data_IF_004589967484
#
_entry.id   IF_004589967484
#
_cell.length_a   1.000
_cell.length_b   1.000
_cell.length_c   1.000
_cell.angle_alpha   90.00
_cell.angle_beta   90.00
_cell.angle_gamma   90.00
#
_symmetry.space_group_name_H-M   'P 1'
#
loop_
_entity.id
_entity.type
_entity.pdbx_description
1 polymer ?
#
# COMPACT_ATOMS: atom_id res chain seq x y z
N UNK A 1 45.03 -1.83 31.88
CA UNK A 1 46.22 -1.76 33.41
C UNK A 1 46.05 -3.03 34.29
N UNK A 2 47.74 -3.20 34.44
CA UNK A 2 47.90 -3.71 35.34
C UNK A 2 47.85 -6.05 35.21
N UNK A 3 49.09 -6.14 34.48
CA UNK A 3 49.76 -7.01 35.57
C UNK A 3 48.99 -8.21 35.83
N UNK A 4 49.62 -9.80 35.77
CA UNK A 4 50.59 -10.64 36.26
C UNK A 4 50.39 -11.71 35.88
N UNK A 5 51.71 -12.07 35.89
CA UNK A 5 52.34 -13.75 35.24
C UNK A 5 51.36 -14.89 36.10
N UNK A 6 51.45 -15.73 35.20
CA UNK A 6 52.16 -17.54 35.97
C UNK A 6 52.33 -18.45 34.82
N UNK A 7 53.21 -18.85 34.81
CA UNK A 7 54.04 -19.94 34.34
C UNK A 7 53.53 -21.20 33.85
N UNK A 8 53.42 -22.37 33.69
CA UNK A 8 53.72 -23.75 33.53
C UNK A 8 53.40 -24.57 32.22
N UNK A 9 54.51 -24.95 31.79
CA UNK A 9 54.79 -26.05 30.81
C UNK A 9 54.48 -27.14 31.78
N UNK A 10 53.51 -28.28 30.82
CA UNK A 10 54.27 -29.56 31.34
C UNK A 10 53.64 -30.65 29.98
N UNK A 11 54.21 -30.57 28.83
CA UNK A 11 55.22 -31.91 28.37
C UNK A 11 53.91 -33.31 27.81
N UNK A 12 54.67 -33.78 27.16
CA UNK A 12 54.49 -35.12 26.55
C UNK A 12 53.01 -35.86 26.40
N UNK A 13 52.96 -35.93 24.84
CA UNK A 13 53.55 -37.01 24.06
C UNK A 13 52.64 -37.30 22.75
N UNK A 14 53.27 -36.97 21.65
CA UNK A 14 54.55 -37.97 20.91
C UNK A 14 53.75 -38.91 20.32
N UNK A 15 53.01 -39.46 18.99
CA UNK A 15 53.56 -40.05 17.95
C UNK A 15 53.15 -39.99 16.87
N UNK A 16 53.94 -39.30 15.57
CA UNK A 16 54.94 -39.90 14.48
C UNK A 16 53.67 -40.84 13.74
N UNK A 17 53.24 -40.01 12.62
CA UNK A 17 54.68 -40.14 11.11
C UNK A 17 54.24 -39.79 10.11
N UNK A 18 55.02 -38.84 9.18
CA UNK A 18 55.46 -39.07 7.70
C UNK A 18 54.32 -38.21 6.71
N UNK A 19 54.84 -37.30 6.72
CA UNK A 19 54.96 -36.59 5.34
C UNK A 19 54.28 -37.94 3.56
N UNK A 20 53.90 -36.82 3.22
CA UNK A 20 53.79 -36.80 1.48
C UNK A 20 53.52 -37.31 0.38
N UNK A 21 52.35 -37.50 -0.94
CA UNK A 21 52.43 -36.56 -1.63
C UNK A 21 51.56 -36.30 -2.34
N UNK A 22 50.75 -35.31 -2.98
CA UNK A 22 50.51 -35.12 -3.96
C UNK A 22 49.55 -36.07 -4.73
N UNK A 23 48.11 -35.57 -4.74
CA UNK A 23 47.06 -35.54 -6.52
C UNK A 23 46.02 -34.45 -5.94
N UNK A 24 46.10 -34.01 -7.66
CA UNK A 24 45.06 -33.00 -8.07
C UNK A 24 43.64 -33.35 -7.42
N UNK A 25 42.83 -32.36 -7.22
CA UNK A 25 41.30 -32.50 -7.28
C UNK A 25 40.94 -31.32 -7.79
N UNK A 26 39.89 -31.48 -9.06
CA UNK A 26 39.38 -30.55 -9.85
C UNK A 26 38.19 -29.56 -8.88
N UNK A 27 38.53 -28.32 -9.07
CA UNK A 27 37.35 -27.56 -8.48
C UNK A 27 36.09 -27.44 -9.34
N UNK A 28 35.11 -28.48 -8.84
CA UNK A 28 33.86 -28.56 -9.54
C UNK A 28 33.05 -27.44 -8.64
N UNK A 29 32.97 -26.00 -9.29
CA UNK A 29 32.25 -25.07 -8.82
C UNK A 29 30.21 -25.79 -8.87
N UNK A 30 29.72 -25.58 -8.15
CA UNK A 30 27.92 -25.70 -8.75
C UNK A 30 27.64 -24.85 -9.32
N UNK A 31 27.52 -24.95 -10.76
CA UNK A 31 26.46 -24.01 -11.57
C UNK A 31 24.87 -24.36 -11.01
N UNK A 32 24.31 -23.03 -11.45
CA UNK A 32 22.86 -22.93 -11.04
C UNK A 32 21.96 -23.56 -11.83
N UNK A 33 22.14 -24.75 -12.19
CA UNK A 33 20.98 -25.31 -13.34
C UNK A 33 21.22 -27.02 -13.21
N UNK A 34 20.32 -27.04 -12.02
CA UNK A 34 19.61 -28.48 -11.36
C UNK A 34 18.76 -28.12 -10.05
N UNK A 35 17.49 -27.96 -10.07
CA UNK A 35 16.41 -28.43 -9.49
C UNK A 35 14.84 -28.00 -10.19
N UNK A 36 14.78 -28.29 -11.31
CA UNK A 36 13.57 -28.55 -11.93
C UNK A 36 12.96 -30.01 -12.26
N UNK A 37 12.47 -30.54 -11.23
CA UNK A 37 11.50 -31.55 -11.68
C UNK A 37 11.15 -32.08 -10.41
N UNK A 38 9.70 -32.28 -10.13
CA UNK A 38 9.33 -32.77 -8.89
C UNK A 38 7.97 -31.96 -8.58
N UNK A 39 7.11 -32.42 -9.26
CA UNK A 39 5.14 -31.94 -8.57
C UNK A 39 5.15 -32.95 -7.28
N UNK A 40 4.55 -32.22 -6.78
CA UNK A 40 3.34 -32.74 -6.12
C UNK A 40 3.21 -31.59 -4.87
N UNK A 41 1.99 -31.78 -4.33
CA UNK A 41 1.19 -31.01 -2.95
C UNK A 41 1.87 -31.66 -1.07
N UNK A 42 2.58 -30.95 -0.39
CA UNK A 42 2.50 -30.80 0.64
C UNK A 42 3.12 -29.98 1.41
N UNK A 43 1.95 -29.36 2.26
CA UNK A 43 1.75 -28.19 3.40
C UNK A 43 2.97 -28.82 4.01
N UNK A 44 4.05 -28.50 4.21
CA UNK A 44 5.34 -28.35 4.97
C UNK A 44 5.87 -27.04 5.02
N UNK A 45 6.21 -26.73 6.54
CA UNK A 45 6.77 -25.33 7.31
C UNK A 45 8.80 -25.69 6.83
N UNK A 46 8.79 -25.17 5.77
CA UNK A 46 10.84 -24.99 5.95
C UNK A 46 11.18 -23.73 6.73
N UNK A 47 11.83 -23.88 8.09
CA UNK A 47 12.79 -23.50 8.95
C UNK A 47 14.36 -23.41 8.20
N UNK A 48 14.40 -22.54 7.31
CA UNK A 48 15.46 -22.32 6.70
C UNK A 48 16.03 -21.32 7.86
N UNK A 49 17.43 -21.15 7.75
CA UNK A 49 17.91 -19.76 8.97
C UNK A 49 17.70 -18.71 7.70
N UNK A 50 17.49 -18.06 9.00
CA UNK A 50 17.59 -16.79 7.73
C UNK A 50 19.14 -16.24 7.64
N UNK A 51 19.74 -16.16 7.01
CA UNK A 51 21.02 -15.71 6.21
C UNK A 51 20.69 -14.44 5.91
N UNK A 52 20.65 -13.61 6.54
CA UNK A 52 20.59 -11.62 6.08
C UNK A 52 21.88 -11.70 5.34
N UNK A 53 21.65 -12.25 3.84
CA UNK A 53 22.70 -11.50 3.03
C UNK A 53 23.10 -10.26 3.07
N UNK A 54 24.13 -9.76 3.46
CA UNK A 54 24.72 -8.16 3.49
C UNK A 54 23.79 -7.44 2.31
N UNK A 55 23.70 -6.29 2.69
CA UNK A 55 23.23 -5.20 1.40
C UNK A 55 24.26 -5.56 0.68
N UNK A 56 24.24 -5.71 -1.00
CA UNK A 56 25.28 -5.38 -1.84
C UNK A 56 25.40 -4.20 -2.42
N UNK A 57 26.95 -3.55 -2.43
CA UNK A 57 27.06 -2.39 -2.32
C UNK A 57 27.60 -2.23 -4.24
N UNK A 58 27.86 -3.59 -4.91
CA UNK A 58 27.75 -3.70 -6.42
C UNK A 58 26.77 -2.70 -7.42
N UNK A 59 27.38 -1.93 -8.13
CA UNK A 59 26.95 -1.37 -9.18
C UNK A 59 25.64 -1.95 -9.92
N UNK A 60 26.02 -3.08 -10.50
CA UNK A 60 25.38 -4.15 -10.77
C UNK A 60 23.95 -4.84 -10.35
N UNK A 61 24.06 -4.97 -8.76
CA UNK A 61 23.33 -5.25 -8.27
C UNK A 61 22.18 -4.25 -7.69
N UNK A 62 22.39 -2.63 -7.97
CA UNK A 62 21.01 -1.60 -7.75
C UNK A 62 20.18 -1.76 -8.82
N UNK A 63 18.83 -1.60 -8.43
CA UNK A 63 17.36 -1.45 -9.58
C UNK A 63 18.07 -0.05 -10.23
N UNK A 64 17.44 0.34 -11.24
CA UNK A 64 17.46 1.17 -11.98
C UNK A 64 16.03 1.86 -11.74
N UNK A 65 15.94 2.82 -11.14
CA UNK A 65 14.19 3.25 -10.87
C UNK A 65 13.89 4.52 -11.52
N UNK A 66 12.77 4.83 -11.99
CA UNK A 66 11.70 6.34 -12.37
C UNK A 66 11.12 6.56 -10.99
N UNK A 67 11.03 7.51 -11.10
CA UNK A 67 9.86 8.32 -10.19
C UNK A 67 8.79 9.39 -11.05
N UNK A 68 8.02 9.05 -10.71
CA UNK A 68 6.50 9.69 -11.65
C UNK A 68 5.67 10.26 -10.57
N UNK A 69 5.55 11.50 -10.34
CA UNK A 69 5.17 12.51 -9.15
C UNK A 69 6.14 12.65 -8.36
N UNK A 70 6.63 13.66 -8.04
CA UNK A 70 7.77 13.56 -7.09
C UNK A 70 8.04 15.08 -6.40
N UNK A 71 6.87 15.82 -6.29
CA UNK A 71 6.12 16.45 -5.36
C UNK A 71 5.64 16.29 -3.89
N UNK A 72 5.79 17.16 -3.33
CA UNK A 72 5.05 16.36 -2.11
C UNK A 72 5.28 15.21 -1.29
N UNK A 73 4.39 14.16 -1.13
CA UNK A 73 4.50 12.64 -1.02
C UNK A 73 5.57 12.08 -1.82
N UNK A 74 5.73 12.17 -2.73
CA UNK A 74 6.53 12.07 -4.02
C UNK A 74 7.68 11.96 -3.75
N UNK A 75 8.33 12.85 -3.45
CA UNK A 75 9.93 13.28 -2.98
C UNK A 75 10.55 12.65 -1.33
N UNK A 76 9.21 12.37 -0.51
CA UNK A 76 9.62 11.38 0.33
C UNK A 76 10.04 9.21 -0.42
N UNK A 77 9.24 9.37 -0.98
CA UNK A 77 9.19 8.11 -1.80
C UNK A 77 10.55 8.05 -2.63
N UNK A 78 10.67 9.37 -3.69
CA UNK A 78 11.99 9.36 -4.24
C UNK A 78 13.49 9.11 -3.14
N UNK A 79 13.36 9.81 -1.58
CA UNK A 79 14.21 9.42 -0.78
C UNK A 79 14.53 8.18 -0.03
N UNK A 80 13.06 7.30 0.24
CA UNK A 80 13.21 5.96 0.26
C UNK A 80 13.73 4.89 -0.63
N UNK A 81 13.22 5.08 -1.80
CA UNK A 81 14.29 4.49 -2.91
C UNK A 81 15.98 4.99 -3.71
N UNK A 82 16.01 5.80 -2.64
CA UNK A 82 17.78 6.45 -3.31
C UNK A 82 18.46 5.89 -2.95
N UNK A 83 18.73 4.46 -2.43
CA UNK A 83 19.95 3.54 -2.72
C UNK A 83 19.42 3.06 -3.54
N UNK A 84 18.85 3.19 -4.29
CA UNK A 84 19.30 2.32 -5.63
C UNK A 84 19.45 3.23 -6.80
N UNK A 85 19.75 2.91 -7.84
CA UNK A 85 19.74 3.93 -9.03
C UNK A 85 18.78 4.71 -9.53
N UNK A 86 18.67 6.45 -9.47
CA UNK A 86 17.87 7.17 -9.90
C UNK A 86 17.99 7.28 -11.46
N UNK A 87 17.16 6.68 -12.03
CA UNK A 87 17.97 7.23 -13.72
C UNK A 87 16.97 7.99 -14.26
N UNK A 88 15.30 8.49 -14.20
CA UNK A 88 14.33 9.71 -14.23
C UNK A 88 13.62 9.68 -12.98
N UNK A 89 13.50 11.16 -13.33
CA UNK A 89 12.82 11.54 -12.37
C UNK A 89 11.89 12.95 -13.32
N UNK A 90 10.27 12.50 -13.22
CA UNK A 90 9.31 13.13 -14.25
C UNK A 90 8.24 13.93 -13.20
N UNK A 91 7.91 15.16 -13.33
CA UNK A 91 7.31 15.48 -12.43
C UNK A 91 6.42 16.66 -13.87
N UNK A 92 5.26 17.03 -14.02
CA UNK A 92 4.36 18.23 -14.37
C UNK A 92 4.79 19.40 -13.76
N UNK A 93 5.37 19.71 -12.72
CA UNK A 93 5.33 20.85 -11.92
C UNK A 93 6.73 21.01 -11.58
N UNK A 94 7.62 21.56 -12.44
CA UNK A 94 9.02 22.21 -12.39
C UNK A 94 9.24 22.38 -10.97
N UNK A 95 8.21 23.38 -10.42
CA UNK A 95 8.74 24.19 -9.55
C UNK A 95 8.53 23.78 -7.90
N UNK A 96 7.73 22.92 -7.97
CA UNK A 96 7.06 22.02 -7.09
C UNK A 96 8.29 20.66 -6.81
N UNK A 97 8.69 20.49 -8.08
CA UNK A 97 9.60 18.90 -7.85
C UNK A 97 11.03 19.35 -8.13
N UNK A 98 11.47 21.00 -8.34
CA UNK A 98 12.65 21.84 -8.22
C UNK A 98 13.62 20.66 -7.60
N UNK A 99 13.16 21.28 -5.91
CA UNK A 99 14.26 20.57 -4.74
C UNK A 99 14.69 19.23 -5.25
N UNK A 100 14.08 18.22 -5.54
CA UNK A 100 14.40 16.62 -6.16
C UNK A 100 14.93 16.56 -7.37
N UNK A 101 14.95 17.71 -8.09
CA UNK A 101 15.50 17.32 -9.59
C UNK A 101 17.00 17.97 -9.19
N UNK A 102 16.83 19.05 -8.04
CA UNK A 102 18.30 19.58 -7.69
C UNK A 102 19.28 18.57 -6.80
N UNK A 103 18.61 17.82 -5.87
CA UNK A 103 19.26 17.25 -4.99
C UNK A 103 19.50 16.07 -5.88
N UNK A 104 19.02 15.44 -7.16
CA UNK A 104 19.32 14.38 -7.93
C UNK A 104 19.31 14.45 -8.84
N UNK A 105 20.31 15.51 -9.53
CA UNK A 105 20.79 15.93 -10.60
C UNK A 105 21.41 14.78 -11.75
N UNK A 106 21.59 13.87 -11.24
CA UNK A 106 22.33 12.95 -12.23
C UNK A 106 21.16 11.96 -12.70
N UNK A 107 20.21 12.23 -12.16
CA UNK A 107 18.60 11.08 -13.04
C UNK A 107 18.01 12.62 -14.25
N UNK A 108 17.86 11.67 -15.38
CA UNK A 108 17.46 12.15 -16.42
C UNK A 108 15.87 13.28 -16.13
N UNK A 109 15.85 14.40 -16.05
CA UNK A 109 14.29 15.14 -15.85
C UNK A 109 13.24 15.28 -17.18
N UNK A 110 12.02 14.71 -16.42
CA UNK A 110 11.13 14.54 -17.67
C UNK A 110 9.49 15.76 -17.07
N UNK A 111 8.93 15.79 -18.05
CA UNK A 111 7.35 16.54 -17.78
C UNK A 111 6.29 15.38 -18.13
N UNK A 112 6.88 14.52 -18.92
CA UNK A 112 5.57 13.37 -19.25
C UNK A 112 6.50 11.65 -19.43
N UNK A 113 5.79 11.39 -18.51
CA UNK A 113 6.37 10.17 -18.37
C UNK A 113 6.32 8.66 -19.85
N UNK A 114 5.81 9.65 -20.78
CA UNK A 114 5.52 8.82 -21.97
C UNK A 114 7.01 8.96 -22.73
N UNK A 115 7.08 9.90 -22.73
CA UNK A 115 8.77 10.68 -23.59
C UNK A 115 9.76 9.72 -22.46
N UNK A 116 9.59 9.57 -21.19
CA UNK A 116 10.49 8.90 -20.30
C UNK A 116 10.78 7.21 -20.79
N UNK A 117 9.55 6.99 -20.73
CA UNK A 117 9.50 5.64 -21.46
C UNK A 117 10.01 5.15 -22.86
N UNK A 118 9.47 6.12 -23.81
CA UNK A 118 10.44 6.04 -25.51
C UNK A 118 11.60 6.85 -25.23
N UNK A 119 11.97 6.83 -24.07
CA UNK A 119 13.92 7.37 -24.15
C UNK A 119 14.47 6.19 -23.13
N UNK A 120 13.91 5.67 -21.95
CA UNK A 120 14.76 4.97 -21.03
C UNK A 120 14.17 3.75 -20.47
N UNK A 121 12.85 3.06 -21.13
CA UNK A 121 12.82 2.01 -20.76
C UNK A 121 13.34 0.61 -21.06
N UNK A 122 14.51 0.87 -22.05
CA UNK A 122 15.44 -0.62 -21.41
C UNK A 122 16.25 -0.16 -20.66
N UNK A 123 17.16 1.04 -20.04
CA UNK A 123 17.29 1.25 -18.65
C UNK A 123 16.16 0.98 -17.03
N UNK A 124 15.19 1.18 -17.47
CA UNK A 124 14.64 1.17 -16.21
C UNK A 124 13.89 -0.44 -15.63
N UNK A 125 14.12 -0.57 -14.20
CA UNK A 125 13.83 -2.11 -13.82
C UNK A 125 12.45 -1.82 -13.15
N UNK A 126 12.54 -0.90 -12.05
CA UNK A 126 11.29 -0.14 -11.75
C UNK A 126 10.77 1.28 -12.04
N UNK A 127 9.47 1.16 -10.82
CA UNK A 127 8.73 2.66 -11.49
C UNK A 127 7.90 3.01 -10.23
N UNK A 128 8.34 4.43 -9.38
CA UNK A 128 7.38 4.40 -8.45
C UNK A 128 6.76 5.77 -8.88
N UNK A 129 5.28 5.42 -8.49
CA UNK A 129 4.21 6.30 -9.16
C UNK A 129 3.59 7.38 -7.73
N UNK A 130 3.90 8.67 -7.52
CA UNK A 130 3.05 9.47 -6.76
C UNK A 130 2.16 10.20 -7.39
N UNK A 131 1.98 10.31 -8.12
CA UNK A 131 0.79 11.62 -9.02
C UNK A 131 -0.50 11.27 -8.15
N UNK A 132 -1.58 13.09 -8.14
CA UNK A 132 -2.64 12.33 -7.64
C UNK A 132 -3.60 11.08 -8.37
N UNK A 133 -4.96 11.04 -7.71
CA UNK A 133 -5.37 9.75 -8.11
C UNK A 133 -5.74 9.21 -9.49
N UNK A 134 -6.33 10.37 -9.69
CA UNK A 134 -6.93 10.26 -11.43
C UNK A 134 -5.38 9.72 -12.36
N UNK A 135 -4.46 9.99 -12.11
CA UNK A 135 -3.44 9.81 -13.02
C UNK A 135 -2.72 8.95 -12.12
N UNK A 136 -2.94 7.85 -11.27
CA UNK A 136 -2.29 6.57 -10.65
C UNK A 136 -1.86 5.39 -11.83
N UNK A 137 -3.44 5.44 -12.33
CA UNK A 137 -3.61 3.75 -13.04
C UNK A 137 -2.64 3.91 -14.00
N UNK A 138 -2.46 5.17 -14.85
CA UNK A 138 -2.21 5.32 -16.49
C UNK A 138 -0.84 5.09 -16.52
N UNK A 139 0.09 5.86 -15.89
CA UNK A 139 1.85 5.36 -15.61
C UNK A 139 1.93 4.19 -15.45
N UNK A 140 1.15 3.88 -14.05
CA UNK A 140 1.37 2.17 -13.25
C UNK A 140 1.03 1.28 -14.63
N UNK A 141 -0.24 1.20 -15.13
CA UNK A 141 -0.17 0.29 -16.41
C UNK A 141 1.03 0.07 -17.26
N UNK A 142 1.21 1.99 -17.96
CA UNK A 142 2.40 1.51 -18.59
C UNK A 142 3.68 0.94 -18.23
N UNK A 143 3.97 1.55 -17.00
CA UNK A 143 5.30 0.41 -16.28
C UNK A 143 4.84 -0.83 -16.19
N UNK A 144 3.78 -1.87 -15.70
CA UNK A 144 3.55 -2.76 -15.56
C UNK A 144 3.32 -3.96 -17.04
N UNK A 145 2.80 -3.23 -17.67
CA UNK A 145 2.69 -3.60 -19.54
C UNK A 145 3.98 -3.94 -20.09
N UNK A 146 5.16 -3.55 -19.39
CA UNK A 146 6.37 -3.26 -19.78
C UNK A 146 7.05 -4.16 -19.07
N UNK A 147 6.68 -5.06 -18.20
CA UNK A 147 7.36 -6.13 -17.01
C UNK A 147 8.18 -5.04 -16.02
N UNK A 148 7.74 -3.79 -15.78
CA UNK A 148 8.67 -3.52 -14.70
C UNK A 148 7.76 -3.47 -13.38
N UNK A 149 8.50 -3.38 -12.22
CA UNK A 149 8.33 -3.74 -10.93
C UNK A 149 7.56 -2.00 -10.82
N UNK A 150 6.42 -2.03 -10.00
CA UNK A 150 5.85 -1.11 -9.55
C UNK A 150 5.49 -0.69 -8.09
N UNK A 151 5.88 0.64 -7.28
CA UNK A 151 5.43 0.95 -6.76
C UNK A 151 4.06 2.16 -6.66
N UNK A 152 3.32 2.12 -6.06
CA UNK A 152 1.96 3.27 -6.37
C UNK A 152 1.81 3.57 -4.93
N UNK A 153 1.22 5.36 -5.05
CA UNK A 153 0.70 5.63 -3.74
C UNK A 153 -0.26 5.33 -3.54
N UNK A 154 -0.93 5.45 -2.50
CA UNK A 154 -2.47 5.04 -2.33
C UNK A 154 -3.36 6.58 -1.97
N UNK A 155 -4.43 6.58 -2.71
CA UNK A 155 -5.60 4.78 -3.02
C UNK A 155 -4.96 4.41 -4.58
N UNK A 156 -5.04 2.97 -4.49
CA UNK A 156 -4.21 2.41 -5.49
C UNK A 156 -4.72 2.94 -6.95
N UNK A 157 -5.74 3.22 -7.23
CA UNK A 157 -6.66 4.19 -8.38
C UNK A 157 -7.70 5.04 -8.04
N UNK A 158 -8.22 5.42 -9.11
CA UNK A 158 -9.07 6.36 -8.67
C UNK A 158 -11.02 5.75 -9.23
N UNK A 159 -10.66 4.62 -9.75
CA UNK A 159 -12.15 3.95 -9.51
C UNK A 159 -12.00 2.12 -9.55
N UNK A 160 -13.02 1.65 -9.10
CA UNK A 160 -12.49 0.09 -8.89
C UNK A 160 -12.20 -0.61 -10.02
N UNK A 161 -12.53 -0.60 -11.01
CA UNK A 161 -12.22 -1.43 -12.66
C UNK A 161 -10.69 -0.64 -12.64
N UNK A 162 -10.35 0.37 -12.08
CA UNK A 162 -8.97 0.54 -12.06
C UNK A 162 -7.86 -0.19 -11.68
N UNK A 163 -8.27 -0.55 -9.98
CA UNK A 163 -7.88 -0.74 -9.29
C UNK A 163 -7.77 -2.47 -9.54
N UNK A 164 -8.87 -2.96 -9.96
CA UNK A 164 -9.26 -4.58 -10.15
C UNK A 164 -8.24 -4.79 -11.92
N UNK A 165 -7.84 -3.96 -12.60
CA UNK A 165 -7.03 -4.38 -14.19
C UNK A 165 -5.50 -4.06 -13.61
N UNK A 166 -5.19 -3.10 -12.57
CA UNK A 166 -3.68 -3.08 -11.99
C UNK A 166 -3.23 -4.19 -10.84
N UNK A 167 -4.16 -4.46 -10.16
CA UNK A 167 -4.23 -6.06 -9.79
C UNK A 167 -4.05 -7.49 -10.57
N UNK A 168 -5.01 -7.20 -11.49
CA UNK A 168 -4.77 -8.31 -12.61
C UNK A 168 -3.87 -8.25 -13.35
N UNK A 169 -3.19 -7.30 -13.43
CA UNK A 169 -2.08 -7.18 -14.77
C UNK A 169 -0.78 -7.39 -14.09
N UNK A 170 -0.80 -6.72 -12.42
CA UNK A 170 0.54 -7.42 -12.03
C UNK A 170 0.73 -8.64 -11.70
N UNK A 171 -0.48 -9.42 -11.12
CA UNK A 171 -0.73 -10.86 -10.98
C UNK A 171 -0.03 -11.59 -12.74
N UNK A 172 -0.48 -11.45 -13.93
CA UNK A 172 -0.19 -11.39 -14.68
C UNK A 172 1.02 -11.11 -14.96
N UNK A 173 1.94 -10.63 -14.70
CA UNK A 173 3.18 -9.88 -15.05
C UNK A 173 4.21 -10.51 -14.12
N UNK A 174 3.52 -10.83 -13.18
CA UNK A 174 4.61 -11.64 -11.96
C UNK A 174 5.78 -10.62 -11.39
N UNK A 175 5.12 -9.32 -11.95
CA UNK A 175 6.33 -8.16 -11.45
C UNK A 175 6.11 -7.79 -9.59
N UNK A 176 6.96 -7.74 -9.09
CA UNK A 176 6.82 -6.78 -7.71
C UNK A 176 6.42 -5.61 -7.59
N UNK A 177 5.30 -5.34 -6.78
CA UNK A 177 4.09 -4.52 -6.52
C UNK A 177 4.23 -4.40 -4.97
N UNK A 178 3.73 -2.69 -4.83
CA UNK A 178 3.72 -2.39 -3.41
C UNK A 178 2.97 -0.99 -3.29
N UNK A 179 1.58 -1.25 -2.22
CA UNK A 179 0.91 -0.25 -2.59
C UNK A 179 1.47 1.16 -1.36
N UNK A 180 1.83 2.62 -1.07
CA UNK A 180 1.75 3.21 -0.45
C UNK A 180 1.28 3.33 0.77
N UNK A 181 0.84 2.26 1.28
CA UNK A 181 0.33 2.01 2.67
C UNK A 181 1.69 2.26 3.80
N UNK A 182 2.26 3.07 4.41
CA UNK A 182 3.38 2.74 5.07
C UNK A 182 3.23 2.52 6.28
N UNK A 183 1.67 2.80 6.86
CA UNK A 183 1.42 2.19 8.40
C UNK A 183 1.36 1.40 8.10
N UNK A 184 1.64 0.26 7.31
CA UNK A 184 1.18 -0.92 7.25
C UNK A 184 2.68 -1.71 8.18
N UNK A 185 3.66 -1.15 7.94
CA UNK A 185 5.28 -1.91 8.55
C UNK A 185 5.11 -0.91 10.27
N UNK A 186 4.07 -0.17 10.79
CA UNK A 186 4.54 -0.23 12.38
C UNK A 186 4.08 -0.85 13.15
N UNK A 187 4.95 -1.43 14.02
CA UNK A 187 4.91 -2.42 14.59
C UNK A 187 3.88 -2.37 15.52
N UNK A 188 3.57 -1.25 16.28
CA UNK A 188 1.35 -1.77 17.12
C UNK A 188 0.58 -2.05 15.83
N UNK A 189 0.73 -1.94 14.72
CA UNK A 189 0.01 -2.42 13.28
C UNK A 189 0.21 -3.88 13.27
N UNK A 190 1.00 -4.27 13.82
CA UNK A 190 1.85 -5.82 13.41
C UNK A 190 0.83 -5.97 14.89
N UNK A 191 1.53 -6.10 15.96
CA UNK A 191 0.57 -6.29 17.58
C UNK A 191 -0.94 -6.27 17.44
N UNK A 192 -1.62 -5.47 16.75
CA UNK A 192 -2.63 -5.42 17.12
C UNK A 192 -3.37 -6.60 16.12
N UNK A 193 -2.91 -6.97 14.58
CA UNK A 193 -3.13 -8.36 13.48
C UNK A 193 -3.19 -9.03 15.07
N UNK A 194 -1.99 -9.69 15.42
CA UNK A 194 -1.38 -11.01 16.06
C UNK A 194 -2.57 -10.87 17.07
N UNK A 195 -3.35 -9.44 18.08
CA UNK A 195 -4.11 -9.94 18.97
C UNK A 195 -5.47 -10.49 18.15
N UNK A 196 -6.00 -9.82 17.50
CA UNK A 196 -7.13 -10.52 16.93
C UNK A 196 -7.04 -12.01 16.36
N UNK A 197 -5.76 -12.28 15.55
CA UNK A 197 -5.45 -13.90 14.67
C UNK A 197 -5.34 -14.80 15.74
N UNK A 198 -4.72 -14.04 17.06
CA UNK A 198 -4.58 -15.20 18.26
C UNK A 198 -6.25 -15.45 19.08
N UNK A 199 -7.10 -14.64 18.66
CA UNK A 199 -8.23 -15.09 19.05
C UNK A 199 -8.70 -14.13 20.38
N UNK A 200 -7.78 -12.84 20.78
CA UNK A 200 -8.04 -12.70 22.07
C UNK A 200 -9.22 -12.12 22.09
N UNK A 201 -10.11 -11.38 21.28
CA UNK A 201 -11.31 -11.47 21.78
C UNK A 201 -12.52 -11.99 20.94
N UNK A 202 -12.56 -13.45 20.59
CA UNK A 202 -13.11 -14.36 19.88
C UNK A 202 -13.52 -14.03 18.78
N UNK A 203 -14.76 -14.55 17.98
CA UNK A 203 -15.05 -14.19 16.90
C UNK A 203 -15.64 -13.08 16.39
N UNK A 204 -14.97 -12.03 15.84
CA UNK A 204 -15.43 -11.14 15.71
C UNK A 204 -16.37 -10.65 14.11
N UNK A 205 -17.29 -9.96 15.10
CA UNK A 205 -18.97 -9.86 13.95
C UNK A 205 -19.02 -8.15 13.79
N UNK A 206 -18.29 -7.75 14.09
CA UNK A 206 -18.29 -6.00 13.68
C UNK A 206 -17.06 -5.33 13.74
N UNK A 207 -16.51 -3.95 12.63
CA UNK A 207 -16.10 -3.23 13.06
C UNK A 207 -15.81 -2.13 12.67
N UNK A 208 -15.80 -1.18 13.47
CA UNK A 208 -15.76 0.33 13.38
C UNK A 208 -14.27 1.02 13.15
N UNK A 209 -14.19 1.49 11.43
CA UNK A 209 -12.89 2.55 11.27
C UNK A 209 -13.48 3.69 11.31
N UNK A 210 -12.59 4.92 11.41
CA UNK A 210 -12.96 5.98 11.55
C UNK A 210 -11.75 7.09 11.04
N UNK A 211 -11.62 8.28 10.31
CA UNK A 211 -11.25 9.62 10.47
C UNK A 211 -11.44 10.27 10.84
N UNK A 212 -11.16 11.24 11.84
CA UNK A 212 -11.69 12.69 11.94
C UNK A 212 -11.31 14.05 11.50
N UNK A 213 -12.06 14.93 11.10
CA UNK A 213 -11.89 16.03 10.75
C UNK A 213 -13.31 16.52 9.85
N UNK A 214 -12.87 17.58 9.13
CA UNK A 214 -14.24 17.91 8.30
C UNK A 214 -13.79 18.90 6.69
N UNK A 215 -12.67 18.08 6.25
CA UNK A 215 -12.13 18.24 5.22
C UNK A 215 -13.16 17.87 3.69
N UNK A 216 -13.63 18.46 2.71
CA UNK A 216 -14.00 17.99 1.67
C UNK A 216 -15.13 19.74 1.91
N UNK A 217 -15.67 19.41 0.40
CA UNK A 217 -16.36 21.04 0.27
C UNK A 217 -15.77 22.13 -0.34
N UNK A 218 -14.57 21.78 -1.03
CA UNK A 218 -13.90 23.30 -1.07
C UNK A 218 -14.87 24.09 -2.12
N UNK A 219 -14.09 25.44 -2.10
CA UNK A 219 -15.14 26.29 -2.62
C UNK A 219 -14.83 26.61 -4.16
N UNK A 220 -16.08 26.27 -5.22
CA UNK A 220 -16.10 26.43 -6.36
C UNK A 220 -15.48 27.67 -6.72
N UNK A 221 -14.25 27.14 -7.50
CA UNK A 221 -13.87 28.76 -8.63
C UNK A 221 -14.77 29.34 -9.37
N UNK A 222 -14.92 30.74 -9.47
CA UNK A 222 -15.78 31.69 -10.44
C UNK A 222 -14.52 32.32 -11.32
N UNK A 223 -13.59 32.45 -10.95
CA UNK A 223 -12.05 32.78 -11.59
C UNK A 223 -10.95 31.89 -11.98
N UNK A 224 -10.36 31.91 -13.08
CA UNK A 224 -9.56 31.30 -13.58
C UNK A 224 -8.41 31.87 -14.09
N UNK A 225 -7.35 31.95 -13.21
CA UNK A 225 -5.89 32.27 -13.59
C UNK A 225 -5.28 31.51 -14.52
N UNK A 226 -4.56 32.25 -15.62
CA UNK A 226 -3.15 31.53 -16.20
C UNK A 226 -2.57 30.25 -15.55
N UNK A 227 -2.15 29.26 -16.64
CA UNK A 227 -1.56 28.42 -16.09
C UNK A 227 -0.51 28.68 -15.71
N UNK A 228 0.61 28.97 -14.19
CA UNK A 228 1.81 28.89 -14.12
C UNK A 228 2.98 28.30 -14.88
N UNK A 229 3.90 29.03 -15.71
CA UNK A 229 4.74 28.52 -16.77
C UNK A 229 5.26 27.62 -16.65
N UNK A 230 5.53 26.75 -14.87
CA UNK A 230 6.35 25.65 -14.49
C UNK A 230 5.50 24.50 -14.15
N UNK A 231 4.20 24.62 -14.66
CA UNK A 231 3.12 23.58 -15.20
C UNK A 231 2.34 23.27 -15.82
N UNK A 232 2.86 21.90 -16.46
CA UNK A 232 2.48 21.01 -17.86
C UNK A 232 0.48 20.91 -17.50
N UNK A 233 0.01 22.08 -17.30
CA UNK A 233 -1.47 21.76 -16.69
C UNK A 233 -2.27 20.57 -17.63
N UNK A 234 -2.22 20.21 -18.91
CA UNK A 234 -2.31 19.47 -20.15
C UNK A 234 -2.19 18.21 -19.06
N UNK A 235 -1.28 18.09 -19.57
CA UNK A 235 -0.27 16.50 -18.45
C UNK A 235 -0.57 16.43 -17.38
N UNK A 236 -1.28 17.24 -16.59
CA UNK A 236 -1.70 17.03 -15.14
C UNK A 236 -3.02 16.72 -14.71
N UNK A 237 -4.21 17.04 -15.68
CA UNK A 237 -5.19 16.88 -16.17
C UNK A 237 -5.34 15.43 -16.33
N UNK A 238 -4.25 15.06 -17.11
CA UNK A 238 -4.27 13.61 -17.70
C UNK A 238 -5.95 13.12 -18.28
N UNK A 239 -6.07 11.81 -17.75
CA UNK A 239 -7.34 11.58 -18.51
C UNK A 239 -8.58 11.80 -18.32
N UNK A 240 -8.70 12.84 -17.18
CA UNK A 240 -9.63 13.86 -16.55
C UNK A 240 -10.41 15.04 -17.61
N UNK A 241 -11.34 14.97 -17.83
CA UNK A 241 -12.15 16.41 -18.90
C UNK A 241 -11.68 17.80 -18.05
N UNK A 242 -11.11 17.84 -19.42
CA UNK A 242 -10.23 19.29 -19.63
C UNK A 242 -11.39 20.01 -19.46
N UNK A 243 -10.30 21.41 -18.12
CA UNK A 243 -10.70 22.33 -17.34
C UNK A 243 -9.67 23.45 -17.27
N UNK A 244 -9.80 24.65 -16.94
CA UNK A 244 -9.26 25.71 -16.85
C UNK A 244 -8.54 25.62 -15.40
N UNK A 245 -7.18 26.06 -15.23
CA UNK A 245 -6.58 26.03 -14.31
C UNK A 245 -7.27 26.58 -12.72
N UNK A 246 -6.85 26.36 -11.65
CA UNK A 246 -7.03 27.13 -10.48
C UNK A 246 -6.41 26.40 -9.45
N UNK A 247 -5.94 27.03 -8.58
CA UNK A 247 -5.11 26.60 -7.08
C UNK A 247 -6.10 25.50 -6.24
N UNK A 248 -7.28 25.84 -6.18
CA UNK A 248 -8.15 24.92 -5.45
C UNK A 248 -8.00 23.01 -5.84
N UNK A 249 -7.65 22.95 -7.08
CA UNK A 249 -7.23 21.62 -7.91
C UNK A 249 -5.75 21.16 -7.23
N UNK A 250 -4.72 22.19 -7.88
CA UNK A 250 -3.50 21.62 -8.09
C UNK A 250 -2.64 22.86 -7.25
N UNK A 251 -1.77 22.80 -6.29
CA UNK A 251 -1.22 20.73 -6.54
C UNK A 251 -1.88 19.44 -5.16
N UNK A 252 -2.65 20.06 -4.24
CA UNK A 252 -3.02 19.28 -3.60
C UNK A 252 -4.47 19.06 -2.81
N UNK A 253 -5.41 20.68 -3.76
CA UNK A 253 -6.90 19.98 -3.01
C UNK A 253 -7.75 19.32 -3.76
N UNK A 254 -7.24 18.73 -5.07
CA UNK A 254 -8.07 17.68 -6.33
C UNK A 254 -8.24 16.54 -5.07
N UNK A 255 -7.62 16.44 -4.25
CA UNK A 255 -8.19 14.98 -3.66
C UNK A 255 -9.65 15.11 -3.18
N UNK A 256 -10.35 16.89 -2.94
CA UNK A 256 -11.94 16.72 -2.73
C UNK A 256 -12.89 17.25 -3.84
N UNK A 257 -12.27 16.74 -5.76
CA UNK A 257 -12.81 16.92 -6.44
C UNK A 257 -13.02 15.46 -7.30
N UNK A 258 -14.04 14.70 -7.28
CA UNK A 258 -14.66 13.72 -7.76
C UNK A 258 -13.98 13.35 -9.38
N UNK A 259 -13.33 14.29 -9.92
CA UNK A 259 -12.62 14.36 -11.31
C UNK A 259 -10.96 14.01 -11.20
N UNK A 260 -10.50 14.30 -9.69
CA UNK A 260 -9.06 14.28 -9.57
C UNK A 260 -8.72 13.45 -8.30
N UNK A 261 -9.77 13.42 -7.38
CA UNK A 261 -9.14 12.44 -6.31
C UNK A 261 -10.79 11.96 -5.47
N UNK A 262 -10.54 11.54 -4.35
CA UNK A 262 -11.30 10.07 -4.12
C UNK A 262 -11.84 10.19 -2.48
N UNK A 263 -12.02 11.63 -1.92
CA UNK A 263 -12.15 12.18 -0.45
C UNK A 263 -11.82 11.72 0.38
N UNK A 264 -12.43 11.85 1.30
CA UNK A 264 -11.55 11.32 2.62
C UNK A 264 -11.24 9.24 2.57
N UNK A 265 -12.55 8.93 1.80
CA UNK A 265 -12.22 7.53 2.13
C UNK A 265 -10.98 7.01 1.23
N UNK A 266 -10.74 7.39 -0.18
CA UNK A 266 -9.59 7.10 -0.64
C UNK A 266 -8.35 7.59 0.07
N UNK A 267 -8.24 8.92 0.27
CA UNK A 267 -7.53 9.69 0.94
C UNK A 267 -6.83 8.51 2.73
N UNK A 268 -7.53 8.16 3.55
CA UNK A 268 -7.68 7.19 4.93
C UNK A 268 -7.71 6.15 4.66
N UNK A 269 -8.78 5.67 3.79
CA UNK A 269 -9.52 4.20 3.98
C UNK A 269 -8.38 3.05 4.15
N UNK A 270 -7.53 3.71 2.53
CA UNK A 270 -6.55 1.94 2.36
C UNK A 270 -5.40 2.29 3.62
N UNK A 271 -5.19 3.45 4.31
CA UNK A 271 -4.52 2.85 5.41
C UNK A 271 -5.20 2.56 6.97
N UNK A 272 -6.31 3.14 6.91
CA UNK A 272 -7.44 2.44 8.42
C UNK A 272 -7.90 1.01 8.31
N UNK A 273 -8.73 0.97 7.06
CA UNK A 273 -8.88 -0.60 6.66
C UNK A 273 -7.57 -1.53 6.06
N UNK A 274 -6.64 -1.82 6.25
CA UNK A 274 -5.66 -1.96 6.05
C UNK A 274 -5.60 -2.97 7.49
N UNK A 275 -5.47 -2.41 8.40
CA UNK A 275 -6.06 -3.08 10.04
C UNK A 275 -7.08 -4.29 10.17
N UNK A 276 -8.34 -4.10 9.99
CA UNK A 276 -8.94 -4.96 9.60
C UNK A 276 -8.61 -5.92 8.30
N UNK A 277 -8.42 -5.40 7.36
CA UNK A 277 -8.20 -6.52 5.85
C UNK A 277 -7.10 -7.44 6.81
N UNK A 278 -5.99 -6.68 7.39
CA UNK A 278 -5.01 -7.87 7.38
C UNK A 278 -4.96 -8.96 8.44
N UNK A 279 -5.97 -8.29 9.55
CA UNK A 279 -6.83 -9.10 10.94
C UNK A 279 -7.36 -10.36 10.62
N UNK A 280 -8.76 -10.09 9.89
CA UNK A 280 -9.16 -10.60 9.26
C UNK A 280 -9.25 -11.41 8.09
N UNK A 281 -8.02 -11.55 7.11
CA UNK A 281 -7.67 -11.53 6.14
C UNK A 281 -9.17 -11.57 5.02
N UNK A 282 -9.61 -10.11 4.83
CA UNK A 282 -10.56 -9.87 3.50
C UNK A 282 -10.31 -9.12 2.55
N UNK A 283 -11.31 -9.74 1.50
CA UNK A 283 -11.06 -9.50 -0.07
C UNK A 283 -12.01 -8.53 -0.07
N UNK A 284 -13.44 -8.94 -0.65
CA UNK A 284 -14.60 -7.79 -1.22
C UNK A 284 -15.58 -8.38 -0.10
N UNK A 285 -16.28 -7.14 -0.14
CA UNK A 285 -17.46 -7.86 0.43
C UNK A 285 -18.87 -8.14 -0.49
N UNK A 286 -19.93 -8.32 -0.11
CA UNK A 286 -21.18 -8.98 -1.03
C UNK A 286 -22.25 -7.66 -1.09
N UNK A 287 -22.33 -6.42 -0.25
CA UNK A 287 -23.26 -5.74 -0.16
C UNK A 287 -21.84 -4.77 0.26
N UNK A 288 -22.82 -3.44 0.00
CA UNK A 288 -22.11 -1.83 0.26
C UNK A 288 -23.30 -1.57 0.60
N UNK A 289 -23.07 -0.53 1.31
CA UNK A 289 -24.40 0.87 1.44
C UNK A 289 -23.50 2.07 2.18
N UNK A 290 -23.82 3.29 1.32
CA UNK A 290 -23.50 4.32 1.71
C UNK A 290 -24.45 5.49 2.20
N UNK A 291 -24.26 6.31 3.26
CA UNK A 291 -25.01 7.53 3.31
C UNK A 291 -24.44 8.44 3.74
N UNK A 292 -25.10 9.79 3.80
CA UNK A 292 -24.51 11.07 4.45
C UNK A 292 -25.29 12.76 4.06
N UNK A 293 -24.44 13.55 4.13
CA UNK A 293 -25.30 14.89 2.95
C UNK A 293 -25.72 14.48 1.81
N UNK A 294 -26.56 15.40 1.17
CA UNK A 294 -26.84 15.12 -0.49
C UNK A 294 -25.19 15.30 -1.22
N UNK A 295 -25.45 14.45 -2.03
CA UNK A 295 -24.04 14.00 -3.00
C UNK A 295 -23.70 15.50 -4.25
N UNK A 296 -23.10 16.00 -3.70
CA UNK A 296 -22.34 17.41 -4.55
C UNK A 296 -21.84 16.62 -5.94
N UNK A 297 -22.35 16.76 -6.95
CA UNK A 297 -21.94 16.06 -8.44
C UNK A 297 -20.29 16.73 -8.81
N UNK A 298 -19.30 17.32 -8.11
CA UNK A 298 -18.53 17.68 -8.30
C UNK A 298 -17.60 17.66 -6.97
N UNK A 299 -17.68 17.50 -6.06
CA UNK A 299 -16.90 17.72 -4.11
C UNK A 299 -17.22 16.22 -3.48
N UNK A 300 -16.11 16.11 -3.05
CA UNK A 300 -16.54 15.19 -2.18
C UNK A 300 -16.64 15.85 -0.78
N UNK A 301 -17.64 15.05 -0.08
CA UNK A 301 -18.24 15.10 1.19
C UNK A 301 -17.32 15.64 2.21
N UNK A 302 -17.72 16.48 3.09
CA UNK A 302 -16.96 16.74 4.72
C UNK A 302 -17.48 15.17 5.67
N UNK A 303 -18.58 15.07 5.70
CA UNK A 303 -18.65 13.57 6.01
C UNK A 303 -19.64 12.94 5.68
N UNK A 304 -19.36 11.40 5.83
CA UNK A 304 -19.69 9.96 4.96
C UNK A 304 -20.24 8.94 5.65
N UNK A 305 -20.70 8.17 5.76
CA UNK A 305 -20.46 6.64 5.84
C UNK A 305 -21.10 5.91 5.71
N UNK A 306 -20.00 4.48 5.62
CA UNK A 306 -20.48 3.29 4.65
C UNK A 306 -20.43 2.07 5.18
N UNK A 307 -21.24 0.99 4.72
CA UNK A 307 -21.28 -0.33 5.37
C UNK A 307 -20.71 -1.09 4.24
N UNK A 308 -19.94 -2.17 5.05
CA UNK A 308 -19.86 -3.19 4.11
C UNK A 308 -20.02 -4.76 4.90
N UNK A 309 -20.88 -5.26 3.63
CA UNK A 309 -20.86 -6.75 4.29
C UNK A 309 -20.27 -7.95 3.79
N UNK A 310 -19.23 -8.49 4.71
CA UNK A 310 -18.34 -9.43 3.97
C UNK A 310 -18.93 -11.34 4.31
N UNK A 311 -18.52 -11.84 3.36
CA UNK A 311 -19.17 -13.17 3.99
C UNK A 311 -18.46 -13.68 4.90
N UNK A 312 -19.04 -14.68 5.55
CA UNK A 312 -18.20 -16.02 6.34
C UNK A 312 -16.88 -16.59 5.08
N UNK A 313 -15.81 -16.78 5.67
CA UNK A 313 -14.81 -17.58 5.02
C UNK A 313 -13.57 -18.34 5.89
N UNK A 314 -13.83 -19.67 5.81
CA UNK A 314 -13.22 -20.54 6.42
C UNK A 314 -13.72 -20.86 7.61
N UNK A 315 -12.79 -20.43 8.74
CA UNK A 315 -13.68 -19.98 10.02
C UNK A 315 -14.02 -18.28 10.73
N UNK A 316 -14.03 -18.06 9.79
CA UNK A 316 -14.11 -16.66 10.05
C UNK A 316 -15.64 -16.19 9.83
N UNK A 317 -16.75 -16.12 10.99
CA UNK A 317 -17.96 -15.83 10.33
C UNK A 317 -18.07 -14.56 9.50
N UNK A 318 -19.09 -14.39 8.93
CA UNK A 318 -19.62 -13.41 8.38
C UNK A 318 -19.69 -11.66 8.72
N UNK A 319 -19.46 -10.71 8.54
CA UNK A 319 -19.28 -9.29 9.27
C UNK A 319 -19.38 -8.32 8.97
N UNK A 320 -19.96 -7.25 9.99
CA UNK A 320 -19.70 -6.25 9.11
C UNK A 320 -18.66 -5.15 9.47
N UNK A 321 -18.30 -4.32 8.20
CA UNK A 321 -17.07 -3.20 8.64
C UNK A 321 -18.01 -2.44 8.11
N UNK A 322 -18.24 -0.90 9.00
CA UNK A 322 -17.94 0.30 9.03
C UNK A 322 -17.39 0.99 8.69
N UNK A 323 -17.57 2.26 7.89
CA UNK A 323 -16.47 3.19 8.09
C UNK A 323 -16.85 4.63 8.00
N UNK A 324 -16.06 5.38 8.60
CA UNK A 324 -16.78 6.94 9.18
C UNK A 324 -15.80 8.22 8.69
N UNK A 325 -16.01 8.90 7.88
CA UNK A 325 -15.36 10.21 8.05
C UNK A 325 -16.07 11.08 8.46
N UNK A 326 -15.97 12.06 9.87
CA UNK A 326 -16.71 13.12 10.31
C UNK A 326 -16.27 13.46 11.58
N UNK A 327 -16.67 14.56 12.07
CA UNK A 327 -15.89 15.39 13.01
C UNK A 327 -15.85 14.68 14.27
N UNK A 328 -17.32 14.34 14.25
CA UNK A 328 -17.23 13.66 15.71
C UNK A 328 -16.84 12.11 15.76
N UNK A 329 -16.40 11.29 14.98
CA UNK A 329 -16.42 9.84 14.94
C UNK A 329 -17.65 9.25 14.85
N UNK A 330 -17.84 7.80 15.06
CA UNK A 330 -18.31 7.01 15.22
C UNK A 330 -19.52 7.01 16.33
N UNK A 331 -20.92 6.97 15.79
CA UNK A 331 -21.55 6.74 17.53
C UNK A 331 -21.17 5.66 18.90
N UNK A 332 -21.15 4.33 17.98
CA UNK A 332 -20.77 3.58 18.69
C UNK A 332 -19.68 3.68 20.10
N UNK A 333 -18.78 4.56 19.91
CA UNK A 333 -17.87 5.02 20.77
C UNK A 333 -18.38 5.77 22.04
N UNK A 334 -19.19 6.79 21.58
CA UNK A 334 -20.09 7.57 22.98
C UNK A 334 -21.02 6.37 23.47
N UNK A 335 -21.66 5.64 22.84
CA UNK A 335 -22.49 4.83 23.29
C UNK A 335 -21.84 3.94 24.35
N UNK A 336 -20.61 3.54 24.14
CA UNK A 336 -19.55 2.56 25.01
C UNK A 336 -19.44 3.23 25.86
N UNK A 337 -19.47 4.70 25.69
CA UNK A 337 -18.16 5.55 26.90
C UNK A 337 -16.68 5.37 26.51
N UNK A 338 -16.07 5.45 25.09
CA UNK A 338 -14.84 4.88 24.88
C UNK A 338 -14.77 6.20 23.98
N UNK A 339 -13.53 6.96 24.37
CA UNK A 339 -12.84 7.64 23.77
C UNK A 339 -11.68 7.25 22.30
N UNK A 340 -11.91 8.20 20.88
CA UNK A 340 -11.97 7.66 20.04
C UNK A 340 -9.89 8.29 19.58
N UNK A 341 -9.84 9.13 21.43
CA UNK A 341 -8.29 9.47 20.93
C UNK A 341 -6.74 8.62 20.23
N UNK A 342 -6.02 9.07 19.49
CA UNK A 342 -5.11 7.71 19.17
C UNK A 342 -5.58 6.74 18.49
N UNK A 343 -6.90 6.50 18.30
CA UNK A 343 -7.45 5.31 17.55
C UNK A 343 -8.32 5.68 16.38
N UNK A 344 -8.60 4.23 15.51
CA UNK A 344 -8.93 4.49 14.28
C UNK A 344 -9.81 3.48 14.16
N UNK A 345 -9.65 2.26 14.92
CA UNK A 345 -10.09 1.01 14.54
C UNK A 345 -11.12 0.77 16.14
N UNK A 346 -12.48 -0.26 16.05
CA UNK A 346 -12.62 -0.37 17.04
C UNK A 346 -13.64 -2.11 16.92
N UNK A 347 -12.80 -2.68 17.03
CA UNK A 347 -13.06 -4.61 16.64
C UNK A 347 -14.10 -4.81 17.74
N UNK A 348 -15.42 -5.47 17.09
CA UNK A 348 -16.27 -5.81 18.38
C UNK A 348 -16.28 -7.52 18.43
N UNK A 349 -16.13 -8.61 19.47
CA UNK A 349 -15.69 -9.87 18.59
C UNK A 349 -16.83 -10.68 20.12
N UNK A 350 -16.86 -11.67 20.52
CA UNK A 350 -17.41 -12.55 21.13
C UNK A 350 -17.31 -12.14 22.47
N UNK A 351 -15.97 -12.03 22.30
CA UNK A 351 -15.09 -12.32 24.21
C UNK A 351 -14.81 -10.71 24.43
N UNK A 352 -14.54 -10.04 23.91
CA UNK A 352 -14.32 -8.57 24.40
C UNK A 352 -14.07 -7.86 22.81
N UNK A 353 -13.71 -6.50 22.83
CA UNK A 353 -13.34 -5.11 22.27
C UNK A 353 -11.59 -5.51 21.93
N UNK A 354 -11.36 -4.82 20.73
CA UNK A 354 -10.17 -4.31 20.68
C UNK A 354 -10.08 -3.13 20.19
N UNK A 355 -9.95 -1.98 20.50
CA UNK A 355 -9.73 -0.23 20.21
C UNK A 355 -8.24 -0.20 19.81
N UNK A 356 -7.69 0.21 18.72
CA UNK A 356 -6.81 0.61 18.22
C UNK A 356 -6.15 1.36 17.56
N UNK A 357 -5.20 1.98 17.01
CA UNK A 357 -4.73 2.76 15.74
C UNK A 357 -3.13 2.44 15.58
N UNK A 358 -2.76 3.49 14.92
CA UNK A 358 -1.55 3.08 14.50
C UNK A 358 -0.13 3.33 15.12
N UNK A 359 -0.85 3.90 17.08
CA UNK A 359 0.16 3.93 17.67
C UNK A 359 -0.19 3.62 19.16
N UNK A 360 -1.60 2.63 19.22
CA UNK A 360 -2.13 2.26 20.26
C UNK A 360 -2.95 0.92 20.16
N UNK A 361 -2.96 0.25 21.47
CA UNK A 361 -4.12 -1.33 21.26
C UNK A 361 -4.49 -0.92 22.59
N UNK A 362 -5.81 -1.59 22.33
CA UNK A 362 -6.94 -1.31 24.14
C UNK A 362 -7.56 -2.49 23.79
N UNK A 363 -7.35 -4.03 24.53
CA UNK A 363 -8.78 -4.57 24.81
C UNK A 363 -9.62 -4.31 25.82
N UNK A 364 -10.58 -4.80 25.57
CA UNK A 364 -12.14 -4.33 26.53
C UNK A 364 -13.15 -5.21 26.62
N UNK A 365 -13.62 -5.42 27.84
CA UNK A 365 -13.37 -4.42 28.63
C UNK A 365 -12.65 -4.20 30.03
N UNK A 366 -11.66 -3.33 30.26
CA UNK A 366 -10.33 -3.72 30.82
C UNK A 366 -9.83 -4.88 31.73
N UNK A 367 -10.97 -4.78 32.69
CA UNK A 367 -11.26 -5.60 34.05
C UNK A 367 -11.01 -7.18 33.14
N UNK A 368 -11.71 -7.44 32.28
CA UNK A 368 -11.23 -8.83 31.66
C UNK A 368 -10.45 -9.16 31.50
N UNK A 369 -9.90 -8.24 30.94
CA UNK A 369 -8.60 -8.35 30.25
C UNK A 369 -7.00 -8.06 30.89
N UNK A 370 -7.04 -7.51 32.93
CA UNK A 370 -6.01 -7.44 33.34
C UNK A 370 -5.08 -8.26 33.77
N UNK A 371 -5.26 -9.54 33.14
CA UNK A 371 -4.01 -10.71 33.19
C UNK A 371 -4.17 -11.36 32.05
N UNK A 372 -4.69 -10.66 30.64
CA UNK A 372 -4.28 -11.24 29.49
C UNK A 372 -2.93 -10.99 29.19
N UNK A 373 -2.37 -12.30 29.46
CA UNK A 373 -1.03 -12.36 28.08
C UNK A 373 -1.29 -12.26 26.53
N UNK A 374 -0.69 -11.10 26.38
CA UNK A 374 -0.08 -11.15 24.86
C UNK A 374 0.59 -12.01 24.55
N UNK A 375 -0.01 -12.30 23.12
CA UNK A 375 0.45 -13.57 22.46
C UNK A 375 2.24 -13.39 21.88
N UNK A 376 3.01 -14.41 21.67
CA UNK A 376 3.98 -14.02 20.93
C UNK A 376 4.11 -13.43 19.65
N UNK A 377 5.18 -12.73 19.47
CA UNK A 377 5.59 -12.14 18.10
C UNK A 377 5.12 -12.92 16.94
N UNK A 378 4.54 -13.09 15.78
CA UNK A 378 4.57 -13.53 14.86
C UNK A 378 4.65 -13.48 13.67
N UNK A 379 4.26 -12.16 13.47
CA UNK A 379 4.85 -11.30 12.55
C UNK A 379 6.35 -10.30 12.68
N UNK A 380 7.32 -10.61 11.83
CA UNK A 380 8.09 -10.17 12.01
C UNK A 380 8.16 -8.36 11.60
N UNK A 381 9.13 -7.60 12.49
CA UNK A 381 9.30 -6.28 12.43
C UNK A 381 9.50 -6.18 11.05
N UNK A 382 8.54 -5.02 10.32
CA UNK A 382 9.34 -4.66 8.94
C UNK A 382 10.81 -4.27 8.72
N UNK A 383 11.55 -4.94 7.54
CA UNK A 383 13.16 -4.13 7.63
C UNK A 383 12.96 -2.88 6.64
N UNK A 384 11.80 -2.07 7.11
CA UNK A 384 11.56 -0.64 6.11
C UNK A 384 11.01 -0.85 5.15
N UNK A 385 9.83 -0.19 4.90
CA UNK A 385 8.84 -0.10 3.83
C UNK A 385 9.00 -0.49 2.57
N UNK A 386 10.39 1.02 1.97
CA UNK A 386 10.50 0.74 0.60
C UNK A 386 11.61 -0.71 0.40
N UNK A 387 12.13 -0.92 1.28
CA UNK A 387 12.96 -1.92 1.38
C UNK A 387 12.59 -3.29 1.23
N UNK A 388 11.52 -3.70 1.81
CA UNK A 388 10.51 -4.74 1.24
C UNK A 388 10.27 -4.90 -0.23
N UNK A 389 10.02 -4.33 -0.70
CA UNK A 389 9.65 -3.93 -2.36
C UNK A 389 10.99 -3.79 -2.96
N UNK A 390 11.87 -3.61 -2.82
CA UNK A 390 12.97 -3.49 -3.24
C UNK A 390 13.88 -4.67 -3.27
N UNK A 391 13.54 -5.57 -2.06
CA UNK A 391 14.02 -6.95 -1.76
C UNK A 391 12.98 -7.85 -2.36
N UNK A 392 11.80 -7.47 -2.98
CA UNK A 392 10.69 -7.98 -3.26
C UNK A 392 11.51 -8.36 -5.19
N UNK A 393 11.46 -6.68 -5.79
CA UNK A 393 11.90 -6.36 -6.79
C UNK A 393 13.42 -7.45 -7.38
N UNK A 394 14.03 -7.56 -6.14
CA UNK A 394 15.33 -8.51 -6.79
C UNK A 394 15.27 -10.16 -6.26
N UNK A 395 14.21 -10.50 -6.16
CA UNK A 395 13.42 -11.90 -6.26
C UNK A 395 13.30 -12.47 -4.55
N UNK A 396 13.40 -11.29 -3.98
CA UNK A 396 13.34 -11.89 -2.56
C UNK A 396 11.83 -11.86 -2.33
N UNK A 397 11.29 -12.20 -1.15
CA UNK A 397 9.74 -11.92 -0.14
C UNK A 397 9.02 -10.92 -0.98
N UNK A 398 7.90 -11.29 -1.39
CA UNK A 398 7.18 -10.20 -1.66
C UNK A 398 7.05 -9.47 -0.58
N UNK A 399 6.68 -7.84 -0.90
CA UNK A 399 6.49 -6.37 -0.05
C UNK A 399 5.17 -6.95 0.51
N UNK A 400 4.73 -6.94 2.06
CA UNK A 400 3.49 -7.18 2.53
C UNK A 400 2.39 -6.36 2.22
N UNK A 401 2.55 -5.12 1.65
CA UNK A 401 1.35 -4.39 0.43
C UNK A 401 1.46 -4.77 -0.53
N UNK A 402 1.76 -5.82 -1.34
CA UNK A 402 1.65 -6.52 -2.30
C UNK A 402 0.09 -5.89 -3.31
N UNK A 403 -0.14 -5.92 -4.35
CA UNK A 403 -1.41 -5.45 -4.94
C UNK A 403 -2.39 -6.80 -5.17
N UNK A 404 -1.83 -8.10 -4.42
CA UNK A 404 -2.57 -9.33 -4.48
C UNK A 404 -3.28 -9.32 -2.93
N UNK A 405 -2.78 -8.44 -2.09
CA UNK A 405 -3.46 -8.04 -1.04
C UNK A 405 -4.01 -6.78 -0.70
N UNK A 406 -3.33 -5.65 -1.13
CA UNK A 406 -3.93 -4.36 -1.18
C UNK A 406 -4.51 -3.95 -2.08
N UNK A 407 -5.04 -4.74 -3.38
CA UNK A 407 -5.86 -4.59 -4.51
C UNK A 407 -7.34 -4.77 -3.61
N UNK A 408 -7.80 -6.05 -3.61
CA UNK A 408 -8.89 -6.26 -2.75
C UNK A 408 -9.77 -4.68 -1.87
N UNK A 409 -8.73 -4.85 -0.84
CA UNK A 409 -8.68 -3.63 0.04
C UNK A 409 -8.83 -2.38 -0.33
N UNK A 410 -8.59 -1.68 -1.21
CA UNK A 410 -8.63 -0.50 -2.35
C UNK A 410 -9.46 -0.75 -3.35
N UNK A 411 -10.07 -1.69 -3.86
CA UNK A 411 -11.42 -1.83 -4.30
C UNK A 411 -12.54 -1.20 -3.15
N UNK A 412 -12.40 -2.19 -2.38
CA UNK A 412 -13.49 -1.92 -1.32
C UNK A 412 -13.35 -0.29 -0.58
N UNK A 413 -12.41 0.30 -0.61
CA UNK A 413 -12.59 1.70 -0.40
C UNK A 413 -13.36 2.59 -1.33
N UNK A 414 -12.88 2.53 -2.62
CA UNK A 414 -13.74 2.72 -3.97
C UNK A 414 -15.16 2.84 -3.55
N UNK A 415 -15.39 1.19 -3.53
CA UNK A 415 -16.92 0.46 -3.08
C UNK A 415 -17.64 1.87 -2.34
N UNK A 416 -16.86 2.19 -1.17
CA UNK A 416 -17.56 3.36 -0.30
C UNK A 416 -17.94 4.52 -0.94
N UNK A 417 -16.95 5.22 -1.89
CA UNK A 417 -17.40 6.22 -2.63
C UNK A 417 -18.34 5.98 -3.13
N UNK A 418 -18.50 4.98 -4.43
CA UNK A 418 -19.45 4.54 -5.32
C UNK A 418 -20.76 4.12 -4.89
N UNK A 419 -21.48 3.39 -3.38
CA UNK A 419 -22.25 3.57 -2.70
C UNK A 419 -22.66 4.94 -2.27
N UNK A 420 -22.02 5.94 -1.77
CA UNK A 420 -21.85 7.21 -1.43
C UNK A 420 -22.87 7.87 -2.97
N UNK A 421 -22.34 8.12 -4.13
CA UNK A 421 -22.29 8.71 -4.90
C UNK A 421 -23.42 8.38 -5.56
N UNK A 422 -24.25 6.86 -5.53
CA UNK A 422 -25.40 6.76 -5.79
C UNK A 422 -26.35 6.78 -5.31
N UNK A 423 -26.21 7.09 -4.08
CA UNK A 423 -27.67 7.57 -2.84
C UNK A 423 -27.92 6.36 -2.38
N UNK A 424 -27.12 5.35 -2.40
CA UNK A 424 -27.56 3.95 -2.06
C UNK A 424 -27.45 2.98 -1.95
N UNK A 425 -27.21 1.71 -1.23
CA UNK A 425 -26.19 0.71 -1.26
C UNK A 425 -26.62 -0.30 -2.48
N UNK A 426 -25.91 -1.13 -2.56
CA UNK A 426 -26.37 -2.21 -3.65
C UNK A 426 -25.24 -3.47 -3.44
N UNK A 427 -25.61 -4.52 -4.13
CA UNK A 427 -25.24 -6.20 -3.63
C UNK A 427 -23.60 -5.74 -4.59
N UNK A 428 -22.53 -6.43 -4.37
CA UNK A 428 -21.13 -6.05 -4.98
C UNK A 428 -20.90 -8.05 -5.75
N UNK A 429 -21.10 -8.00 -6.42
CA UNK A 429 -20.29 -9.25 -7.21
C UNK A 429 -19.12 -9.36 -7.75
N UNK A 430 -17.98 -9.19 -7.05
CA UNK A 430 -16.67 -9.53 -7.56
C UNK A 430 -16.18 -9.93 -8.27
N UNK A 431 -16.94 -11.11 -8.56
CA UNK A 431 -16.01 -11.69 -9.64
C UNK A 431 -16.17 -11.56 -11.05
N UNK A 432 -17.45 -10.64 -10.80
CA UNK A 432 -17.88 -9.86 -12.03
C UNK A 432 -17.92 -8.94 -12.54
N UNK A 433 -17.06 -7.83 -11.09
CA UNK A 433 -17.15 -6.51 -11.14
C UNK A 433 -18.49 -5.96 -11.55
N UNK A 434 -19.43 -6.33 -11.03
CA UNK A 434 -20.95 -5.91 -11.13
C UNK A 434 -21.71 -5.10 -9.88
N UNK A 435 -22.34 -4.03 -10.10
CA UNK A 435 -23.21 -3.70 -8.68
C UNK A 435 -24.34 -3.92 -9.15
N UNK A 436 -25.22 -4.48 -8.14
CA UNK A 436 -26.66 -5.13 -8.31
C UNK A 436 -27.77 -4.28 -7.45
N UNK A 437 -29.15 -4.08 -7.79
CA UNK A 437 -29.69 -3.79 -6.97
C UNK A 437 -29.85 -2.06 -7.16
N UNK A 438 -28.90 -1.57 -7.06
CA UNK A 438 -28.95 -0.04 -7.62
C UNK A 438 -28.31 0.31 -8.92
N UNK A 439 -28.48 0.31 -10.15
CA UNK A 439 -28.32 0.51 -11.35
C UNK A 439 -27.35 2.27 -11.59
N UNK A 440 -27.94 2.94 -10.66
CA UNK A 440 -27.30 4.53 -10.71
C UNK A 440 -25.29 4.35 -10.09
N UNK A 441 -24.93 2.73 -9.42
CA UNK A 441 -23.22 2.42 -8.83
C UNK A 441 -22.88 2.45 -10.34
N UNK A 442 -23.19 1.53 -11.01
CA UNK A 442 -22.21 1.28 -12.22
C UNK A 442 -22.21 2.31 -12.79
N UNK A 443 -22.15 3.26 -12.77
CA UNK A 443 -21.40 4.96 -13.62
C UNK A 443 -20.15 5.45 -12.29
N UNK A 444 -20.11 4.80 -11.38
CA UNK A 444 -19.28 5.22 -10.22
C UNK A 444 -17.71 4.40 -10.17
N UNK A 445 -18.11 3.01 -10.93
CA UNK A 445 -17.15 2.09 -10.74
C UNK A 445 -16.00 1.93 -12.31
N UNK A 446 -16.50 2.94 -13.13
CA UNK A 446 -15.19 3.59 -14.32
C UNK A 446 -15.39 4.78 -14.10
N UNK A 447 -14.24 5.37 -14.80
CA UNK A 447 -13.94 6.92 -14.83
C UNK A 447 -13.91 6.92 -16.26
N UNK A 448 -14.49 8.05 -16.76
CA UNK A 448 -14.01 8.47 -17.89
C UNK A 448 -12.85 8.62 -18.37
N UNK A 449 -12.28 8.16 -19.76
CA UNK A 449 -10.88 8.42 -19.94
C UNK A 449 -10.94 9.18 -21.41
N UNK A 450 -10.18 11.00 -21.11
CA UNK A 450 -9.92 11.58 -21.93
C UNK A 450 -9.53 11.02 -23.39
N UNK A 451 -9.82 11.08 -25.05
CA UNK A 451 -9.28 10.97 -25.99
C UNK A 451 -7.47 11.48 -25.74
N UNK A 452 -6.85 10.51 -26.20
CA UNK A 452 -5.44 10.32 -26.17
C UNK A 452 -4.86 10.12 -25.19
N UNK A 453 -5.53 9.46 -23.69
CA UNK A 453 -5.24 8.67 -22.89
C UNK A 453 -5.52 7.41 -22.41
N UNK A 454 -6.21 6.90 -23.62
CA UNK A 454 -7.17 5.55 -23.40
C UNK A 454 -5.11 4.12 -24.08
N UNK A 455 -5.64 2.84 -22.90
CA UNK A 455 -4.73 2.30 -22.71
C UNK A 455 -4.57 0.90 -23.27
#
# INVERSE_FOLDING_TARGET
>A
MNNTQNVIDHDASTSHQANHLSSAEATNKPTRRTVLQGSLLASGYWIAPEVRAAESKSANELLNIACIGIGGRGSANVGGVSSQNLVALCDVDQQRAGKVFEKYGKAEAFADYRKMFDKLEKQIDAVVVSTPDHTHFHPSIAAMQRGKHLYCEKPMAHNVWEVRQMTKLAAKQKVATQLGCQRHTLSNMHRSVELIQAGAIGNVSEVHCWVGGDRGMPSVPNEFPEVPEAVQWDLWLGPATPRPYHSTYCPYGWRFWWDFGTGEMGNWGCHILDIPYWALDLKYPTHVEGSGPEVDPRRTPKQMTTKFQFPAEGKRPPLTLNWYHASNGPDVLRELGLSGKNANNLFIGTEGMLLCGFGMRKLLPEDKFADYKTPDQTIPDSPGFHKEWITACKGGEPATCHFGYSGPMSETVLLGNAAYRAGGGFDWKADELQATGNPKAEQFLHSYIRKGWEI
#
